data_IF_759088538317
#
_entry.id   IF_759088538317
#
_cell.length_a   1.000
_cell.length_b   1.000
_cell.length_c   1.000
_cell.angle_alpha   90.00
_cell.angle_beta   90.00
_cell.angle_gamma   90.00
#
_symmetry.space_group_name_H-M   'P 1'
#
loop_
_entity.id
_entity.type
_entity.pdbx_description
1 polymer ?
#
# COMPACT_ATOMS: atom_id res chain seq x y z
N UNK A 1 15.84 6.39 15.34
CA UNK A 1 14.60 5.67 15.50
C UNK A 1 13.47 6.46 13.98
N UNK A 2 13.48 5.31 13.43
CA UNK A 2 12.07 5.95 12.01
C UNK A 2 11.11 6.09 12.45
N UNK A 3 10.89 7.44 11.07
CA UNK A 3 9.07 7.92 11.62
C UNK A 3 7.92 7.23 12.05
N UNK A 4 7.34 7.36 12.13
CA UNK A 4 6.61 6.06 12.30
C UNK A 4 5.57 6.72 11.18
N UNK A 5 5.80 5.35 10.22
CA UNK A 5 4.66 5.41 9.08
C UNK A 5 4.10 4.11 9.19
N UNK A 6 2.79 4.83 8.51
CA UNK A 6 1.46 3.59 8.60
C UNK A 6 1.66 2.76 7.30
N UNK A 7 1.75 1.75 7.37
CA UNK A 7 1.62 0.56 5.93
C UNK A 7 0.06 1.19 4.99
N UNK A 8 -0.48 1.80 3.89
CA UNK A 8 -1.25 0.98 3.17
C UNK A 8 -1.56 -0.58 2.94
N UNK A 9 -2.91 -1.24 3.57
CA UNK A 9 -2.87 -2.54 3.22
C UNK A 9 -3.29 -2.80 1.68
N UNK A 10 -3.80 -1.76 0.61
CA UNK A 10 -2.97 -1.53 -0.76
C UNK A 10 -2.70 -0.62 -0.67
N UNK A 11 -1.99 -0.96 -2.08
CA UNK A 11 -1.20 0.49 -3.04
C UNK A 11 -1.64 0.07 -4.49
N UNK A 12 -2.13 1.23 -4.36
CA UNK A 12 -2.37 1.75 -6.14
C UNK A 12 -1.55 2.20 -6.83
N UNK A 13 -0.67 1.50 -7.70
CA UNK A 13 0.09 2.29 -8.48
C UNK A 13 -0.12 2.20 -9.99
N UNK A 14 -1.18 3.00 -10.62
CA UNK A 14 -2.06 2.69 -12.23
C UNK A 14 -1.18 3.60 -12.50
N UNK A 15 -1.33 5.21 -11.82
CA UNK A 15 -0.47 6.49 -12.35
C UNK A 15 0.52 6.35 -11.75
N UNK A 16 1.53 5.23 -11.45
CA UNK A 16 3.14 5.18 -11.27
C UNK A 16 3.61 4.53 -12.37
N UNK A 17 2.38 3.46 -12.95
CA UNK A 17 2.83 2.70 -14.27
C UNK A 17 3.35 3.55 -15.75
N UNK A 18 4.20 2.98 -16.25
CA UNK A 18 5.37 3.78 -17.29
C UNK A 18 4.50 2.70 -18.51
N UNK A 19 3.83 3.73 -19.54
CA UNK A 19 3.20 3.93 -20.76
C UNK A 19 1.55 3.28 -20.21
N UNK A 20 1.13 3.33 -18.91
CA UNK A 20 -0.74 3.14 -18.75
C UNK A 20 -1.64 3.88 -19.04
N UNK A 21 -2.50 4.14 -19.40
CA UNK A 21 -3.49 4.66 -19.63
C UNK A 21 -3.83 5.66 -17.93
N UNK A 22 -4.57 6.69 -18.27
CA UNK A 22 -4.07 7.48 -16.34
C UNK A 22 -5.69 8.27 -17.15
N UNK A 23 -6.63 8.05 -15.68
CA UNK A 23 -7.73 8.86 -15.58
C UNK A 23 -7.50 10.88 -15.54
N UNK A 24 -8.13 11.29 -16.41
CA UNK A 24 -8.16 12.92 -16.11
C UNK A 24 -8.63 12.96 -13.98
N UNK A 25 -7.75 13.47 -13.69
CA UNK A 25 -7.99 14.27 -12.07
C UNK A 25 -9.18 15.14 -12.18
N UNK A 26 -10.02 15.63 -13.09
CA UNK A 26 -11.00 16.30 -13.12
C UNK A 26 -12.62 15.88 -13.70
N UNK A 27 -11.98 14.79 -14.57
CA UNK A 27 -13.33 14.67 -15.45
C UNK A 27 -13.55 13.11 -15.51
N UNK A 28 -12.65 12.30 -15.41
CA UNK A 28 -12.32 10.67 -15.62
C UNK A 28 -12.32 10.37 -16.81
N UNK A 29 -11.85 11.26 -17.79
CA UNK A 29 -12.12 11.17 -19.41
C UNK A 29 -10.50 10.78 -19.63
N UNK A 30 -10.14 9.90 -20.39
CA UNK A 30 -8.70 9.39 -20.54
C UNK A 30 -7.74 11.27 -20.59
N UNK A 31 -6.12 10.88 -19.83
CA UNK A 31 -5.23 11.63 -20.36
C UNK A 31 -4.16 11.44 -20.77
N UNK A 32 -4.17 12.60 -21.80
CA UNK A 32 -3.24 13.09 -22.42
C UNK A 32 -2.00 13.92 -21.54
N UNK A 33 -1.99 14.91 -20.56
CA UNK A 33 -1.25 15.69 -20.36
C UNK A 33 -0.81 14.98 -18.75
N UNK A 34 0.42 15.68 -18.08
CA UNK A 34 0.49 15.28 -16.79
C UNK A 34 1.87 16.38 -16.16
N UNK A 35 1.05 17.28 -15.01
CA UNK A 35 1.79 18.39 -14.85
C UNK A 35 2.17 18.39 -13.35
N UNK A 36 3.58 17.76 -12.94
CA UNK A 36 4.57 17.56 -11.70
C UNK A 36 4.07 19.05 -10.81
N UNK A 37 4.27 20.10 -11.26
CA UNK A 37 3.86 21.37 -10.76
C UNK A 37 2.49 20.93 -9.69
N UNK A 38 2.02 20.64 -10.66
CA UNK A 38 0.57 20.74 -9.96
C UNK A 38 0.37 19.81 -8.38
N UNK A 39 1.64 18.96 -8.46
CA UNK A 39 1.07 18.00 -7.21
C UNK A 39 1.45 19.17 -6.22
N UNK A 40 2.10 19.61 -5.66
CA UNK A 40 2.15 20.21 -4.25
C UNK A 40 0.40 21.27 -4.03
N UNK A 41 -0.48 21.46 -5.77
CA UNK A 41 -1.37 22.07 -5.35
C UNK A 41 -2.48 22.40 -4.00
N UNK A 42 -2.32 23.43 -2.84
CA UNK A 42 -3.55 22.89 -1.97
C UNK A 42 -4.72 22.70 -2.48
N UNK A 43 -5.16 23.54 -3.64
CA UNK A 43 -6.15 23.65 -4.14
C UNK A 43 -7.21 22.43 -4.98
N UNK A 44 -5.85 21.47 -5.17
CA UNK A 44 -6.16 20.27 -6.09
C UNK A 44 -5.93 18.98 -5.31
N UNK A 45 -6.22 18.88 -4.03
CA UNK A 45 -5.48 17.41 -3.47
C UNK A 45 -3.99 17.49 -3.36
N UNK A 46 -3.20 18.34 -2.58
CA UNK A 46 -1.63 17.98 -2.22
C UNK A 46 -1.26 16.37 -2.91
N UNK A 47 -0.17 16.04 -3.27
CA UNK A 47 0.50 14.47 -3.26
C UNK A 47 0.10 13.88 -4.16
N UNK A 48 -1.25 13.69 -4.79
CA UNK A 48 -1.86 12.90 -5.90
C UNK A 48 -1.40 13.43 -7.33
N UNK A 49 -1.04 12.48 -7.89
CA UNK A 49 -0.55 12.95 -9.21
C UNK A 49 -1.68 13.91 -10.31
N UNK A 50 -1.53 14.14 -11.14
CA UNK A 50 -2.36 15.24 -11.76
C UNK A 50 -2.01 15.04 -13.19
N UNK A 51 -3.03 14.29 -14.39
CA UNK A 51 -2.94 13.65 -14.59
C UNK A 51 -4.07 14.54 -15.54
N UNK A 52 -4.47 15.00 -16.72
CA UNK A 52 -4.96 15.90 -17.37
C UNK A 52 -5.64 15.41 -18.76
N UNK A 53 -6.82 15.56 -18.87
CA UNK A 53 -7.02 15.35 -20.55
C UNK A 53 -7.23 16.67 -20.98
N UNK A 54 -6.78 17.18 -22.90
CA UNK A 54 -6.37 18.00 -23.49
C UNK A 54 -7.58 19.45 -22.89
N UNK A 55 -8.69 19.30 -22.81
CA UNK A 55 -9.19 20.45 -22.85
C UNK A 55 -9.63 20.30 -20.68
N UNK A 56 -9.14 20.07 -19.59
CA UNK A 56 -9.33 20.17 -18.42
C UNK A 56 -7.59 20.79 -18.23
N UNK A 57 -6.52 20.20 -18.84
CA UNK A 57 -5.52 20.74 -19.26
C UNK A 57 -5.04 22.43 -19.62
N UNK A 58 -5.77 22.86 -20.93
CA UNK A 58 -5.91 24.29 -20.77
C UNK A 58 -6.87 25.32 -19.61
N UNK A 59 -7.78 24.45 -19.15
CA UNK A 59 -8.67 25.15 -17.92
C UNK A 59 -7.91 25.16 -16.79
N UNK A 60 -7.07 24.23 -16.07
CA UNK A 60 -6.39 24.38 -14.94
C UNK A 60 -5.35 25.62 -15.10
N UNK A 61 -4.63 25.63 -16.68
CA UNK A 61 -3.44 26.21 -16.36
C UNK A 61 -4.03 27.22 -16.97
N UNK A 62 -5.30 28.26 -17.56
CA UNK A 62 -5.65 29.33 -17.51
C UNK A 62 -5.41 30.14 -16.26
N UNK A 63 -5.69 28.92 -14.90
CA UNK A 63 -5.76 30.13 -13.65
C UNK A 63 -4.07 30.87 -13.11
N UNK A 64 -4.32 31.83 -13.06
CA UNK A 64 -3.27 32.94 -12.65
C UNK A 64 -1.75 32.18 -11.82
N UNK A 65 -2.11 31.79 -10.91
CA UNK A 65 -1.38 30.53 -10.16
C UNK A 65 -0.18 29.56 -10.51
N UNK A 66 -1.10 29.22 -11.90
CA UNK A 66 -0.43 27.96 -13.03
C UNK A 66 -0.47 28.22 -14.24
N UNK A 67 -0.73 29.35 -14.76
CA UNK A 67 -0.05 30.02 -16.18
C UNK A 67 1.30 29.71 -15.90
N UNK A 68 2.44 29.67 -15.67
CA UNK A 68 3.97 29.48 -15.70
C UNK A 68 4.14 27.46 -15.31
N UNK A 69 3.25 26.96 -15.27
CA UNK A 69 3.28 25.45 -15.24
C UNK A 69 3.50 25.10 -16.88
N UNK A 70 4.84 24.05 -16.77
CA UNK A 70 4.45 23.20 -18.05
C UNK A 70 4.28 21.65 -17.80
N UNK A 71 3.00 21.34 -18.36
CA UNK A 71 2.26 20.38 -18.67
C UNK A 71 3.58 19.82 -19.02
N UNK A 72 3.73 18.12 -19.07
CA UNK A 72 4.44 17.50 -19.93
C UNK A 72 3.21 16.31 -20.78
N UNK A 73 3.09 16.34 -22.07
CA UNK A 73 2.65 14.71 -22.48
C UNK A 73 2.91 13.75 -21.86
N UNK A 74 1.70 13.14 -21.30
CA UNK A 74 1.74 11.55 -21.46
C UNK A 74 1.88 10.75 -22.56
N UNK A 75 2.82 9.49 -22.78
CA UNK A 75 2.79 8.34 -23.63
C UNK A 75 1.22 8.32 -24.39
N UNK A 76 0.55 8.58 -24.89
CA UNK A 76 -0.86 7.71 -25.55
C UNK A 76 -0.70 6.76 -25.83
N UNK A 77 -1.35 5.54 -24.75
CA UNK A 77 -1.68 4.61 -24.97
C UNK A 77 -2.78 4.77 -26.52
N UNK A 78 -3.00 2.97 -27.00
CA UNK A 78 -4.08 3.30 -27.60
C UNK A 78 -5.67 3.45 -27.34
N UNK A 79 -5.81 3.99 -28.05
CA UNK A 79 -7.47 4.77 -27.40
C UNK A 79 -8.47 3.78 -27.65
N UNK A 80 -9.04 3.22 -26.38
CA UNK A 80 -9.82 2.08 -26.32
C UNK A 80 -10.82 2.56 -25.19
N UNK A 81 -11.96 2.08 -25.64
CA UNK A 81 -13.28 2.54 -25.02
C UNK A 81 -13.68 1.51 -23.79
N UNK A 82 -12.51 1.04 -23.44
CA UNK A 82 -12.60 0.22 -22.15
C UNK A 82 -11.75 1.12 -21.26
N UNK A 83 -12.47 1.21 -19.67
CA UNK A 83 -12.29 1.76 -18.62
C UNK A 83 -10.70 1.54 -18.28
N UNK A 84 -10.19 2.70 -17.71
CA UNK A 84 -9.00 2.33 -17.38
C UNK A 84 -8.11 1.16 -16.29
N UNK A 85 -7.71 0.16 -16.72
CA UNK A 85 -7.20 -0.79 -15.56
C UNK A 85 -7.02 0.01 -14.39
N UNK A 86 -7.17 -0.48 -13.50
CA UNK A 86 -6.64 -0.21 -12.34
C UNK A 86 -5.61 -1.30 -11.95
N UNK A 87 -4.53 -0.95 -11.47
CA UNK A 87 -3.54 -1.81 -10.93
C UNK A 87 -2.96 -1.51 -9.77
N UNK A 88 -4.02 -2.36 -8.17
CA UNK A 88 -3.44 -2.42 -7.40
C UNK A 88 -2.88 -3.74 -6.39
N UNK A 89 -1.95 -3.52 -5.78
CA UNK A 89 -1.20 -4.37 -4.78
C UNK A 89 -1.64 -4.27 -3.41
N UNK A 90 -1.41 -5.81 -2.71
CA UNK A 90 -1.96 -5.88 -1.72
C UNK A 90 -0.31 -6.22 -0.32
N UNK A 91 -0.31 -5.59 0.76
CA UNK A 91 0.53 -5.63 1.65
C UNK A 91 -0.12 -7.03 1.89
N UNK A 92 1.34 -7.82 2.08
CA UNK A 92 1.37 -9.00 2.14
C UNK A 92 2.49 -9.45 3.21
N UNK A 93 3.12 -8.78 3.71
CA UNK A 93 4.45 -8.86 4.75
C UNK A 93 4.85 -7.47 5.07
N UNK A 94 5.10 -7.63 6.19
CA UNK A 94 5.71 -6.33 6.56
C UNK A 94 7.60 -7.36 7.54
N UNK A 95 8.55 -6.65 6.88
CA UNK A 95 9.55 -6.89 7.51
C UNK A 95 10.27 -5.74 8.75
N UNK A 96 10.38 -5.79 9.86
CA UNK A 96 10.52 -5.38 11.30
C UNK A 96 12.26 -5.39 11.92
N UNK A 97 12.73 -4.69 12.06
CA UNK A 97 13.85 -4.54 13.15
C UNK A 97 13.95 -3.61 14.21
N UNK A 98 14.36 -4.26 15.04
CA UNK A 98 14.49 -3.50 16.74
C UNK A 98 16.20 -3.87 16.76
N UNK A 99 16.89 -2.94 16.57
CA UNK A 99 18.41 -2.60 16.67
C UNK A 99 19.03 -3.96 15.67
N UNK A 100 19.11 -5.30 15.92
CA UNK A 100 19.83 -6.20 14.92
C UNK A 100 18.73 -7.06 14.79
N UNK A 101 17.82 -7.30 15.28
CA UNK A 101 17.23 -8.33 15.27
C UNK A 101 16.01 -8.00 14.40
N UNK A 102 15.51 -8.61 13.60
CA UNK A 102 14.58 -8.55 12.32
C UNK A 102 13.42 -9.79 12.95
N UNK A 103 12.14 -9.45 12.53
CA UNK A 103 10.94 -9.74 12.98
C UNK A 103 9.91 -9.75 11.10
N UNK A 104 8.65 -11.02 11.49
CA UNK A 104 8.44 -10.39 10.48
C UNK A 104 6.70 -10.35 10.64
N UNK A 105 6.07 -9.72 9.84
CA UNK A 105 4.41 -10.09 9.82
C UNK A 105 4.17 -10.48 8.32
N UNK A 106 3.00 -11.23 8.58
CA UNK A 106 3.07 -12.04 7.34
C UNK A 106 1.00 -12.34 7.47
N UNK A 107 0.63 -11.62 6.07
CA UNK A 107 -0.68 -12.09 5.70
C UNK A 107 -0.79 -13.10 5.01
N UNK A 108 -1.64 -14.09 5.57
CA UNK A 108 -1.68 -15.68 5.25
C UNK A 108 -3.01 -15.83 4.51
N UNK A 109 -4.12 -14.95 4.44
CA UNK A 109 -5.82 -14.95 4.06
C UNK A 109 -6.32 -13.57 3.85
N UNK A 110 -7.33 -13.50 2.92
CA UNK A 110 -8.02 -12.44 3.23
C UNK A 110 -8.57 -11.92 3.43
N UNK A 111 -9.11 -12.34 4.66
CA UNK A 111 -9.48 -11.75 5.99
C UNK A 111 -8.58 -10.33 6.36
N UNK A 112 -9.42 -9.21 6.92
CA UNK A 112 -8.17 -8.09 7.29
C UNK A 112 -7.58 -8.54 8.70
N UNK A 113 -8.22 -9.58 9.77
CA UNK A 113 -6.86 -10.06 10.72
C UNK A 113 -6.55 -11.44 10.70
N UNK A 114 -6.31 -11.54 9.23
CA UNK A 114 -5.44 -12.99 9.21
C UNK A 114 -3.73 -12.87 8.86
N UNK A 115 -3.41 -12.08 9.95
CA UNK A 115 -2.02 -12.09 10.09
C UNK A 115 -0.86 -12.88 11.39
N UNK A 116 0.13 -13.08 10.78
CA UNK A 116 0.93 -13.84 11.99
C UNK A 116 2.09 -12.99 11.66
N UNK A 117 3.12 -13.29 13.32
CA UNK A 117 3.72 -12.60 13.63
C UNK A 117 5.08 -13.85 13.73
N UNK A 118 5.87 -13.86 13.51
CA UNK A 118 7.20 -14.51 13.29
C UNK A 118 8.50 -13.86 13.77
N UNK A 119 8.98 -14.55 14.36
CA UNK A 119 10.80 -14.46 15.36
C UNK A 119 11.19 -16.05 15.32
N UNK A 120 12.49 -15.54 14.72
CA UNK A 120 13.00 -16.92 14.57
C UNK A 120 14.38 -17.25 15.75
N UNK A 121 13.83 -16.00 16.80
CA UNK A 121 14.72 -16.25 18.00
C UNK A 121 13.89 -15.44 19.09
N UNK A 122 12.59 -16.50 18.87
CA UNK A 122 11.24 -16.10 19.87
C UNK A 122 12.11 -16.50 21.46
N UNK A 123 12.78 -17.57 21.49
CA UNK A 123 13.31 -18.39 22.47
C UNK A 123 14.76 -19.12 22.37
N UNK A 124 15.51 -19.52 23.93
CA UNK A 124 16.23 -20.04 23.45
C UNK A 124 16.45 -21.68 24.62
N UNK A 125 17.08 -22.97 23.92
CA UNK A 125 17.08 -23.90 24.59
C UNK A 125 18.43 -23.97 25.25
N UNK A 126 19.12 -23.94 26.31
CA UNK A 126 20.17 -24.63 26.69
C UNK A 126 21.24 -22.99 26.86
N UNK A 127 22.48 -23.04 27.15
CA UNK A 127 23.35 -21.87 27.03
C UNK A 127 24.08 -21.61 25.79
N UNK A 128 25.17 -20.62 25.89
CA UNK A 128 26.02 -19.78 24.75
C UNK A 128 26.46 -20.75 24.14
N UNK A 129 27.35 -21.96 24.38
CA UNK A 129 28.00 -22.78 24.12
C UNK A 129 27.08 -24.17 23.67
N UNK A 130 26.05 -24.37 23.71
CA UNK A 130 25.33 -25.65 23.50
C UNK A 130 23.78 -25.70 23.44
N UNK A 131 23.91 -23.88 23.09
CA UNK A 131 21.86 -23.85 22.79
C UNK A 131 21.57 -23.85 21.37
N UNK A 132 20.59 -23.75 21.23
CA UNK A 132 19.81 -23.45 19.84
C UNK A 132 18.55 -22.44 20.31
N UNK A 133 18.11 -21.83 18.98
CA UNK A 133 17.40 -20.57 18.98
C UNK A 133 16.10 -21.87 18.60
N UNK A 134 14.96 -21.50 19.36
CA UNK A 134 13.44 -21.55 19.14
C UNK A 134 12.19 -20.95 18.62
N UNK A 135 12.26 -20.75 16.89
CA UNK A 135 11.12 -20.20 16.47
C UNK A 135 10.22 -19.90 17.12
N UNK A 136 9.31 -18.94 16.88
CA UNK A 136 7.78 -18.59 17.59
C UNK A 136 7.17 -17.86 16.02
N UNK A 137 6.07 -18.69 16.33
CA UNK A 137 5.08 -18.33 14.84
C UNK A 137 3.70 -17.81 15.24
N UNK A 138 2.95 -16.69 15.76
CA UNK A 138 1.72 -16.32 16.39
C UNK A 138 0.78 -16.03 15.65
N UNK A 139 -0.17 -16.02 15.80
CA UNK A 139 -1.44 -15.04 15.20
C UNK A 139 -1.28 -13.79 15.87
N UNK A 140 -2.09 -12.71 15.55
CA UNK A 140 -1.92 -11.53 15.95
C UNK A 140 -2.86 -10.50 14.91
N UNK A 141 -3.92 -10.90 15.40
CA UNK A 141 -5.23 -10.32 14.80
C UNK A 141 -5.16 -8.96 15.29
N UNK A 142 -4.95 -8.38 16.42
CA UNK A 142 -4.90 -6.74 16.41
C UNK A 142 -4.07 -5.90 15.40
N UNK A 143 -3.45 -6.18 14.73
CA UNK A 143 -2.72 -6.07 13.56
C UNK A 143 -3.68 -5.48 12.50
N UNK A 144 -4.50 -6.72 12.18
CA UNK A 144 -5.68 -6.22 11.67
C UNK A 144 -6.62 -5.13 11.86
N UNK A 145 -6.94 -5.35 13.51
CA UNK A 145 -7.94 -4.64 13.95
C UNK A 145 -7.28 -3.22 13.92
N UNK A 146 -6.12 -2.95 14.15
CA UNK A 146 -5.15 -1.23 14.20
C UNK A 146 -5.49 -1.24 12.24
N UNK A 147 -5.07 -1.86 11.54
CA UNK A 147 -4.66 -1.58 9.68
C UNK A 147 -6.28 -1.25 9.65
N UNK A 148 -7.38 -1.95 9.89
CA UNK A 148 -8.53 -1.80 9.70
C UNK A 148 -8.93 -0.13 9.94
N UNK A 149 -8.63 0.90 10.76
CA UNK A 149 -9.22 1.89 11.95
C UNK A 149 -8.98 2.89 10.34
N UNK A 150 -9.84 4.07 9.92
CA UNK A 150 -9.75 4.90 9.14
C UNK A 150 -8.50 5.62 9.24
N UNK A 151 -7.70 6.61 8.72
CA UNK A 151 -6.18 7.12 8.24
C UNK A 151 -6.52 7.97 9.41
N UNK A 152 -7.50 8.63 9.81
CA UNK A 152 -7.43 9.64 10.56
C UNK A 152 -6.82 8.82 11.87
N UNK A 153 -7.85 7.95 12.43
CA UNK A 153 -7.25 7.10 13.91
C UNK A 153 -6.22 6.50 13.59
N UNK A 154 -5.92 5.77 12.74
CA UNK A 154 -4.29 4.86 12.75
C UNK A 154 -3.15 6.82 13.09
N UNK A 155 -3.19 7.77 12.16
CA UNK A 155 -2.29 8.69 12.53
C UNK A 155 -2.53 9.42 13.72
N UNK A 156 -3.18 9.82 14.57
CA UNK A 156 -3.23 9.85 16.26
C UNK A 156 -3.28 9.10 16.73
N UNK A 157 -2.84 7.51 16.56
CA UNK A 157 -2.17 6.75 17.01
C UNK A 157 -0.73 6.78 17.81
N UNK A 158 -0.74 6.99 19.31
CA UNK A 158 1.00 6.81 20.22
C UNK A 158 1.17 5.11 20.27
N UNK A 159 2.49 4.96 19.97
CA UNK A 159 2.96 4.08 19.87
C UNK A 159 3.01 3.81 21.48
N UNK A 160 2.94 4.27 22.77
CA UNK A 160 2.91 4.02 23.83
C UNK A 160 1.64 3.45 24.25
N UNK A 161 0.65 3.42 23.58
CA UNK A 161 -0.61 3.06 24.05
C UNK A 161 -0.97 2.00 23.16
N UNK A 162 -0.64 1.60 21.99
CA UNK A 162 -0.65 0.47 20.92
C UNK A 162 -0.14 -1.04 21.61
N UNK A 163 -1.22 -1.93 21.55
CA UNK A 163 -0.58 -3.14 21.62
C UNK A 163 1.05 -3.61 21.16
N UNK A 164 1.70 -3.98 22.03
CA UNK A 164 3.19 -4.42 21.73
C UNK A 164 3.56 -4.72 19.95
N UNK A 165 2.41 -5.74 19.50
CA UNK A 165 3.12 -6.11 17.77
C UNK A 165 2.85 -4.88 17.05
N UNK A 166 1.19 -4.22 17.65
CA UNK A 166 1.13 -2.60 16.40
C UNK A 166 2.20 -1.85 16.74
N UNK A 167 2.49 -1.77 18.09
CA UNK A 167 4.07 -0.89 18.38
C UNK A 167 5.15 -1.40 17.61
N UNK A 168 5.49 -2.22 17.13
CA UNK A 168 6.58 -2.63 16.62
C UNK A 168 6.26 -2.88 15.01
N UNK A 169 5.44 -2.90 14.22
CA UNK A 169 4.84 -2.40 12.99
C UNK A 169 4.97 -0.90 12.95
N UNK A 170 4.44 -0.11 13.67
CA UNK A 170 4.61 1.01 13.47
C UNK A 170 6.06 1.60 13.72
N UNK A 171 6.78 1.19 14.65
CA UNK A 171 8.26 2.03 14.92
C UNK A 171 9.34 1.29 14.62
N UNK A 172 9.03 -0.08 14.00
CA UNK A 172 10.28 -0.75 14.16
C UNK A 172 10.18 -1.38 11.98
N UNK A 173 9.11 -1.31 11.60
CA UNK A 173 9.26 -1.03 10.08
C UNK A 173 10.35 -1.07 9.64
N UNK A 174 10.82 -1.74 8.85
CA UNK A 174 12.22 -1.98 7.92
C UNK A 174 11.73 -1.78 5.95
N UNK A 175 10.60 -3.11 6.04
CA UNK A 175 10.37 -3.25 4.38
C UNK A 175 8.84 -3.30 4.69
N UNK A 176 8.20 -2.96 3.64
CA UNK A 176 6.55 -3.29 3.27
C UNK A 176 6.74 -3.67 1.83
N UNK A 177 6.04 -5.25 1.84
CA UNK A 177 6.25 -6.20 0.54
C UNK A 177 4.98 -6.08 -0.02
N UNK A 178 4.76 -5.40 -1.15
CA UNK A 178 3.65 -5.64 -2.00
C UNK A 178 3.41 -7.06 -2.70
N UNK A 179 2.05 -7.46 -3.42
CA UNK A 179 2.64 -8.07 -4.67
C UNK A 179 1.04 -7.93 -5.21
N UNK A 180 0.78 -8.62 -6.52
CA UNK A 180 -0.07 -8.43 -7.09
C UNK A 180 -1.51 -9.27 -5.88
N UNK A 181 -2.79 -9.10 -5.61
CA UNK A 181 -3.58 -9.92 -5.27
C UNK A 181 -4.09 -10.77 -5.86
N UNK A 182 -3.61 -12.27 -4.96
CA UNK A 182 -4.25 -13.64 -5.89
C UNK A 182 -5.89 -13.24 -6.46
N UNK A 183 -6.12 -13.32 -7.61
CA UNK A 183 -7.40 -13.56 -7.95
C UNK A 183 -8.21 -14.80 -7.50
N UNK A 184 -9.23 -14.27 -6.78
CA UNK A 184 -10.25 -15.18 -6.51
C UNK A 184 -10.25 -16.57 -6.84
N UNK A 185 -9.81 -17.57 -6.62
CA UNK A 185 -10.07 -19.09 -7.85
C UNK A 185 -11.81 -19.17 -7.02
N UNK A 186 -12.23 -18.85 -8.48
CA UNK A 186 -13.56 -19.42 -8.52
C UNK A 186 -13.65 -20.44 -7.92
N UNK A 187 -14.72 -20.94 -7.14
CA UNK A 187 -14.95 -22.19 -6.19
C UNK A 187 -15.13 -23.04 -7.48
N UNK A 188 -14.84 -23.53 -7.93
CA UNK A 188 -15.31 -24.81 -8.99
C UNK A 188 -16.24 -25.58 -8.44
N UNK A 189 -17.96 -25.35 -8.89
CA UNK A 189 -18.72 -25.88 -8.33
C UNK A 189 -18.81 -27.63 -9.19
N UNK A 190 -17.65 -28.27 -8.99
CA UNK A 190 -18.23 -29.37 -8.80
C UNK A 190 -17.77 -30.56 -7.36
N UNK A 191 -18.59 -30.14 -6.62
CA UNK A 191 -19.07 -31.07 -5.47
C UNK A 191 -19.81 -32.51 -6.58
N UNK A 192 -19.14 -33.81 -6.88
CA UNK A 192 -19.67 -34.64 -7.65
C UNK A 192 -20.14 -35.82 -6.41
N UNK A 193 -21.50 -35.40 -5.85
CA UNK A 193 -21.90 -36.62 -5.07
C UNK A 193 -20.94 -38.02 -5.44
N UNK A 194 -20.36 -38.67 -4.39
CA UNK A 194 -20.04 -39.77 -4.30
C UNK A 194 -20.92 -40.41 -4.02
N UNK A 195 -21.95 -41.99 -5.02
CA UNK A 195 -22.44 -42.55 -4.67
C UNK A 195 -22.12 -44.07 -4.45
#
# INVERSE_FOLDING_TARGET
MFSHIIPSTELDITDLLYNSPRECFLCGHLAEFECLQCLPDRKMQPGRIKPFCSTCNTQVHSHPSRQAHSPRALPAPAASDTPVPRHTMQLFAVLCIQTSHYVSFLKYGPDPHSWLFFDCMADRHGDDQHGYNIPEVRACPELGDFLSQPEEDMARSHPSQTPELVRRLLCDSYMFLYQKPATPLSRSNHEEPFN
#
